data_IF_637468627582
#
_entry.id   IF_637468627582
#
_cell.length_a   1.000
_cell.length_b   1.000
_cell.length_c   1.000
_cell.angle_alpha   90.00
_cell.angle_beta   90.00
_cell.angle_gamma   90.00
#
_symmetry.space_group_name_H-M   'P 1'
#
loop_
_entity.id
_entity.type
_entity.pdbx_description
1 polymer ?
#
# COMPACT_ATOMS: atom_id res chain seq x y z
N UNK A 1 28.37 -9.58 11.92
CA UNK A 1 27.97 -9.71 11.24
C UNK A 1 27.13 -9.66 12.23
N UNK A 2 26.69 -9.61 12.29
CA UNK A 2 25.46 -9.54 12.74
C UNK A 2 24.62 -10.22 12.62
N UNK A 3 24.35 -10.90 13.18
CA UNK A 3 23.83 -11.67 13.00
C UNK A 3 22.35 -11.24 14.23
N UNK A 4 21.46 -10.14 13.83
CA UNK A 4 20.62 -9.90 14.69
C UNK A 4 19.43 -10.59 14.16
N UNK A 5 19.11 -10.62 15.34
CA UNK A 5 17.71 -11.78 15.09
C UNK A 5 16.76 -11.09 15.00
N UNK A 6 16.18 -9.84 14.20
CA UNK A 6 15.36 -9.05 13.97
C UNK A 6 13.63 -9.58 14.43
N UNK A 7 13.22 -8.36 14.83
CA UNK A 7 11.99 -8.51 15.90
C UNK A 7 10.92 -7.44 15.24
N UNK A 8 10.36 -7.70 14.26
CA UNK A 8 9.85 -6.56 13.50
C UNK A 8 9.01 -6.15 13.92
N UNK A 9 8.23 -4.89 14.13
CA UNK A 9 7.67 -4.31 14.76
C UNK A 9 6.86 -3.10 13.91
N UNK A 10 5.38 -3.41 13.56
CA UNK A 10 4.91 -2.98 12.67
C UNK A 10 4.90 -1.13 13.17
N UNK A 11 5.00 -0.25 12.21
CA UNK A 11 4.94 1.04 12.47
C UNK A 11 4.34 2.38 12.30
N UNK A 12 3.83 1.98 11.10
CA UNK A 12 2.59 2.77 10.04
C UNK A 12 2.72 2.05 8.64
N UNK A 13 1.53 2.41 8.51
CA UNK A 13 1.31 2.37 6.76
C UNK A 13 1.09 3.30 5.77
N UNK A 14 1.35 3.79 4.84
CA UNK A 14 1.41 4.73 4.01
C UNK A 14 0.68 4.35 2.77
N UNK A 15 -0.25 4.98 2.57
CA UNK A 15 -1.18 4.54 1.09
C UNK A 15 -1.00 5.82 0.06
N UNK A 16 -1.48 6.04 -0.87
CA UNK A 16 -1.50 7.13 -2.06
C UNK A 16 -2.35 6.22 -3.02
N UNK A 17 -3.33 6.76 -3.51
CA UNK A 17 -4.28 6.68 -4.63
C UNK A 17 -3.61 7.59 -5.82
N UNK A 18 -3.45 7.27 -6.93
CA UNK A 18 -3.61 8.14 -8.37
C UNK A 18 -4.44 7.65 -9.42
N UNK A 19 -4.80 8.80 -10.04
CA UNK A 19 -5.79 8.29 -11.14
C UNK A 19 -4.62 9.06 -12.36
N UNK A 20 -4.64 8.47 -13.23
CA UNK A 20 -4.23 8.82 -14.92
C UNK A 20 -5.48 8.24 -15.96
N UNK A 21 -5.25 8.91 -17.15
CA UNK A 21 -5.66 8.61 -18.28
C UNK A 21 -6.36 9.88 -18.92
N UNK A 22 -7.37 9.74 -19.80
CA UNK A 22 -7.64 10.64 -20.58
C UNK A 22 -9.38 10.64 -20.65
N UNK A 23 -9.70 9.90 -21.46
CA UNK A 23 -11.05 9.13 -21.69
C UNK A 23 -11.27 8.01 -20.83
N UNK A 24 -10.25 7.07 -20.65
CA UNK A 24 -10.41 5.60 -19.63
C UNK A 24 -9.49 6.32 -18.37
N UNK A 25 -9.63 5.98 -17.20
CA UNK A 25 -8.62 6.27 -16.03
C UNK A 25 -8.47 4.63 -15.49
N UNK A 26 -7.34 5.31 -15.08
CA UNK A 26 -7.26 3.97 -14.28
C UNK A 26 -6.49 4.23 -12.97
N UNK A 27 -6.57 3.61 -11.61
CA UNK A 27 -6.27 3.85 -10.51
C UNK A 27 -5.03 3.08 -10.42
N UNK A 28 -4.57 3.71 -9.68
CA UNK A 28 -2.91 3.17 -9.18
C UNK A 28 -2.83 3.51 -7.77
N UNK A 29 -3.14 2.18 -6.75
CA UNK A 29 -3.09 1.93 -5.63
C UNK A 29 -1.58 1.72 -5.05
N UNK A 30 -0.88 1.97 -4.54
CA UNK A 30 0.26 2.26 -3.65
C UNK A 30 -0.12 1.47 -2.18
N UNK A 31 0.45 1.00 -1.66
CA UNK A 31 0.74 0.76 -0.07
C UNK A 31 2.26 0.16 0.41
N UNK A 32 2.86 0.85 1.51
CA UNK A 32 3.59 0.69 2.27
C UNK A 32 3.93 0.75 3.52
N UNK A 33 3.91 -0.41 3.71
CA UNK A 33 3.73 -0.86 5.28
C UNK A 33 5.31 -0.62 5.78
N UNK A 34 5.77 0.05 7.00
CA UNK A 34 6.59 0.51 7.86
C UNK A 34 6.59 -0.33 8.76
N UNK A 35 8.30 -1.38 8.88
CA UNK A 35 8.83 -1.88 10.35
C UNK A 35 10.07 -1.70 10.59
N UNK A 36 9.83 -1.61 12.29
CA UNK A 36 11.20 -1.36 12.60
C UNK A 36 11.80 -2.42 13.33
N UNK A 37 12.77 -2.99 13.56
CA UNK A 37 13.69 -3.75 14.32
C UNK A 37 13.38 -3.32 15.69
N UNK A 38 13.08 -4.02 16.63
CA UNK A 38 13.24 -3.33 17.97
C UNK A 38 14.43 -3.84 18.86
N UNK A 39 15.35 -4.70 17.77
CA UNK A 39 16.71 -4.64 18.22
C UNK A 39 17.83 -4.09 17.67
N UNK A 40 17.81 -3.75 16.75
CA UNK A 40 18.87 -2.78 15.75
C UNK A 40 18.54 -1.78 15.26
N UNK A 41 16.85 -1.48 15.28
CA UNK A 41 16.83 -0.12 14.26
C UNK A 41 16.35 -0.07 13.46
N UNK A 42 17.11 -1.34 12.65
CA UNK A 42 16.46 -1.71 11.22
C UNK A 42 15.11 -0.82 10.45
N UNK A 43 15.35 -0.20 9.71
CA UNK A 43 13.93 -0.19 8.71
C UNK A 43 13.77 -1.06 7.84
N UNK A 44 12.04 -1.63 7.96
CA UNK A 44 12.04 -2.61 6.67
C UNK A 44 10.55 -2.20 6.10
N UNK A 45 10.81 -1.94 4.70
CA UNK A 45 9.29 -1.31 3.98
C UNK A 45 8.83 -2.36 3.12
N UNK A 46 7.83 -2.83 2.92
CA UNK A 46 6.78 -3.70 2.37
C UNK A 46 6.26 -2.88 1.42
N UNK A 47 6.09 -3.07 0.22
CA UNK A 47 5.79 -2.27 -0.80
C UNK A 47 5.04 -2.79 -1.66
N UNK A 48 3.84 -2.46 -2.21
CA UNK A 48 2.83 -3.14 -3.02
C UNK A 48 1.96 -2.12 -3.84
N UNK A 49 1.78 -2.41 -4.75
CA UNK A 49 0.79 -1.73 -5.91
C UNK A 49 0.68 -2.47 -7.28
N UNK A 50 -0.77 -1.92 -7.21
CA UNK A 50 -1.52 -2.51 -8.83
C UNK A 50 -2.26 -1.19 -9.14
N UNK A 51 -2.29 -1.43 -10.60
CA UNK A 51 -3.30 -1.16 -11.31
C UNK A 51 -4.63 -1.45 -11.85
N UNK A 52 -5.97 -0.48 -11.19
CA UNK A 52 -7.18 -1.07 -12.09
C UNK A 52 -7.47 0.03 -12.94
N UNK A 53 -8.51 -0.54 -13.78
CA UNK A 53 -8.72 0.19 -14.75
C UNK A 53 -10.20 0.64 -14.35
N UNK A 54 -10.45 1.33 -14.42
CA UNK A 54 -11.88 2.20 -13.96
C UNK A 54 -13.22 2.42 -15.24
N UNK A 55 -14.46 1.87 -14.69
CA UNK A 55 -15.37 1.86 -15.53
C UNK A 55 -15.78 3.28 -15.54
N UNK A 56 -16.76 3.23 -16.42
CA UNK A 56 -17.35 5.38 -16.79
C UNK A 56 -18.13 5.20 -15.89
N UNK A 57 -17.55 6.56 -14.75
CA UNK A 57 -17.86 6.90 -13.94
C UNK A 57 -17.72 6.25 -12.32
N UNK A 58 -16.42 5.42 -12.59
CA UNK A 58 -16.06 4.72 -11.45
C UNK A 58 -14.85 5.12 -10.63
N UNK A 59 -14.93 6.79 -11.55
CA UNK A 59 -13.92 7.49 -10.52
C UNK A 59 -14.21 8.35 -9.25
N UNK A 60 -15.22 7.37 -9.16
CA UNK A 60 -16.11 8.89 -8.13
C UNK A 60 -16.23 7.49 -7.13
N UNK A 61 -16.05 6.28 -7.33
CA UNK A 61 -15.83 5.12 -6.38
C UNK A 61 -14.99 4.51 -6.48
N UNK A 62 -13.94 5.36 -6.17
CA UNK A 62 -12.32 4.25 -6.23
C UNK A 62 -12.20 3.59 -4.91
N UNK A 63 -12.94 3.60 -3.78
CA UNK A 63 -12.86 2.37 -2.99
C UNK A 63 -13.80 1.51 -3.14
N UNK A 64 -14.55 1.05 -4.09
CA UNK A 64 -15.04 -0.15 -4.42
C UNK A 64 -13.83 -1.07 -5.36
N UNK A 65 -13.12 -0.08 -5.92
CA UNK A 65 -12.01 -0.90 -6.85
C UNK A 65 -10.57 -0.86 -6.51
N UNK A 66 -10.66 -0.69 -4.96
CA UNK A 66 -9.18 -1.14 -4.32
C UNK A 66 -9.47 -2.75 -4.28
N UNK A 67 -8.24 -3.25 -4.68
CA UNK A 67 -7.47 -4.10 -3.96
C UNK A 67 -7.46 -4.74 -2.51
N UNK A 68 -7.50 -6.10 -2.01
CA UNK A 68 -7.94 -6.28 -0.55
C UNK A 68 -6.61 -5.81 0.07
N UNK A 69 -5.48 -6.14 -0.36
CA UNK A 69 -4.35 -5.49 0.67
C UNK A 69 -4.69 -4.15 0.27
N UNK A 70 -4.91 -3.11 -0.15
CA UNK A 70 -5.28 -1.56 -0.04
C UNK A 70 -5.83 -0.84 1.04
N UNK A 71 -6.57 -1.88 1.45
CA UNK A 71 -7.97 -2.09 2.59
C UNK A 71 -7.02 -1.93 3.62
N UNK A 72 -7.31 -1.29 4.68
CA UNK A 72 -7.16 -1.57 6.35
C UNK A 72 -7.90 -2.90 6.80
N UNK A 73 -6.67 -3.36 7.40
CA UNK A 73 -6.62 -4.71 7.97
C UNK A 73 -7.72 -4.36 8.78
N UNK A 74 -8.87 -4.92 9.38
CA UNK A 74 -9.77 -4.25 10.17
C UNK A 74 -9.66 -4.40 11.09
N UNK A 75 -10.28 -4.30 11.55
CA UNK A 75 -10.80 -4.23 12.26
C UNK A 75 -11.12 -3.81 12.41
#
# INVERSE_FOLDING_TARGET
MDNCEHKWVFQETQQKTTVSGYEHYTAHYHRVDVYFCEKCCEIKKVEQQESVGLPFGGIHKLQNYAPIWYQPKGE
#
